data_IF_841820107974
#
_entry.id   IF_841820107974
#
_cell.length_a   1.000
_cell.length_b   1.000
_cell.length_c   1.000
_cell.angle_alpha   90.00
_cell.angle_beta   90.00
_cell.angle_gamma   90.00
#
_symmetry.space_group_name_H-M   'P 1'
#
loop_
_entity.id
_entity.type
_entity.pdbx_description
1 polymer ?
#
# COMPACT_ATOMS: atom_id res chain seq x y z
N UNK A 1 20.84 7.72 -35.54
CA UNK A 1 21.30 6.51 -34.76
C UNK A 1 19.97 6.74 -33.93
N UNK A 2 20.04 5.33 -34.39
CA UNK A 2 18.93 4.32 -33.12
C UNK A 2 19.55 3.97 -32.07
N UNK A 3 19.91 4.75 -31.16
CA UNK A 3 20.01 4.72 -29.73
C UNK A 3 19.39 3.58 -29.09
N UNK A 4 20.21 2.20 -28.41
CA UNK A 4 19.35 1.00 -27.64
C UNK A 4 18.65 1.81 -27.22
N UNK A 5 16.91 0.62 -26.72
CA UNK A 5 16.10 1.07 -25.90
C UNK A 5 16.70 1.05 -24.89
N UNK A 6 16.85 2.09 -23.67
CA UNK A 6 17.20 2.20 -22.23
C UNK A 6 15.85 1.40 -21.35
N UNK A 7 16.98 0.46 -20.69
CA UNK A 7 15.88 -0.30 -19.86
C UNK A 7 16.16 0.05 -18.47
N UNK A 8 14.95 -0.39 -17.81
CA UNK A 8 14.80 0.61 -16.27
C UNK A 8 14.25 -0.41 -15.60
N UNK A 9 15.32 -1.42 -14.70
CA UNK A 9 14.79 -1.83 -13.20
C UNK A 9 14.07 -1.51 -11.82
N UNK A 10 12.89 -2.32 -12.29
CA UNK A 10 12.02 -1.58 -11.08
C UNK A 10 11.91 -2.77 -9.92
N UNK A 11 12.83 -2.51 -8.28
CA UNK A 11 12.37 -3.65 -7.59
C UNK A 11 11.22 -3.09 -6.96
N UNK A 12 10.27 -4.10 -7.12
CA UNK A 12 8.47 -3.64 -6.01
C UNK A 12 7.86 -3.76 -7.28
N UNK A 13 6.67 -5.02 -7.50
CA UNK A 13 5.17 -5.20 -7.36
C UNK A 13 4.73 -3.99 -7.09
N UNK A 14 4.96 -3.09 -6.21
CA UNK A 14 3.47 -2.48 -5.59
C UNK A 14 2.83 -1.26 -6.43
N UNK A 15 1.57 -0.37 -6.11
CA UNK A 15 1.05 0.42 -6.75
C UNK A 15 2.55 1.21 -7.26
N UNK A 16 3.23 1.99 -6.34
CA UNK A 16 4.56 2.86 -7.13
C UNK A 16 4.74 2.38 -8.05
N UNK A 17 5.63 0.90 -7.96
CA UNK A 17 6.48 -0.04 -9.18
C UNK A 17 5.30 0.23 -9.66
N UNK A 18 4.19 -0.22 -10.25
CA UNK A 18 3.41 -0.29 -11.17
C UNK A 18 2.76 0.91 -11.62
N UNK A 19 3.17 1.86 -11.55
CA UNK A 19 2.51 3.59 -11.92
C UNK A 19 3.68 3.37 -12.57
N UNK A 20 5.09 3.94 -11.77
CA UNK A 20 6.20 3.63 -12.72
C UNK A 20 6.18 3.21 -13.82
N UNK A 21 6.56 1.83 -13.84
CA UNK A 21 6.42 1.26 -14.91
C UNK A 21 5.67 1.09 -16.12
N UNK A 22 4.41 1.55 -16.19
CA UNK A 22 3.59 2.14 -17.12
C UNK A 22 3.89 3.59 -17.59
N UNK A 23 4.11 4.36 -16.84
CA UNK A 23 4.49 6.41 -17.18
C UNK A 23 6.08 5.77 -18.00
N UNK A 24 7.30 5.06 -17.29
CA UNK A 24 8.14 4.18 -18.20
C UNK A 24 8.12 4.21 -19.38
N UNK A 25 7.15 2.95 -19.64
CA UNK A 25 7.10 2.40 -20.72
C UNK A 25 6.06 3.56 -21.75
N UNK A 26 5.12 3.64 -21.21
CA UNK A 26 4.50 4.53 -22.41
C UNK A 26 5.42 5.85 -22.97
N UNK A 27 6.53 6.27 -22.13
CA UNK A 27 7.64 6.82 -22.41
C UNK A 27 8.62 6.59 -23.33
N UNK A 28 8.37 4.87 -23.96
CA UNK A 28 9.39 4.12 -24.67
C UNK A 28 10.29 3.68 -23.92
N UNK A 29 10.79 3.70 -22.63
CA UNK A 29 11.49 2.79 -22.14
C UNK A 29 11.18 1.39 -21.56
N UNK A 30 12.20 0.50 -21.72
CA UNK A 30 11.56 -0.86 -21.65
C UNK A 30 12.23 -1.36 -20.09
N UNK A 31 10.92 -1.73 -19.65
CA UNK A 31 11.10 -1.80 -18.03
C UNK A 31 10.70 -3.54 -17.74
N UNK A 32 11.93 -3.82 -17.13
CA UNK A 32 11.92 -5.07 -16.27
C UNK A 32 11.57 -4.80 -14.59
N UNK A 33 9.97 -5.19 -14.41
CA UNK A 33 9.45 -5.22 -12.86
C UNK A 33 9.73 -6.38 -12.49
N UNK A 34 10.44 -6.59 -11.03
CA UNK A 34 10.26 -7.79 -10.51
C UNK A 34 10.06 -7.43 -8.89
N UNK A 35 9.17 -8.59 -8.59
CA UNK A 35 8.06 -8.82 -7.32
C UNK A 35 8.97 -10.06 -6.84
N UNK A 36 9.01 -9.94 -5.00
CA UNK A 36 9.16 -11.15 -4.60
C UNK A 36 7.95 -12.08 -4.27
N UNK A 37 7.19 -11.46 -4.40
CA UNK A 37 5.87 -12.35 -4.05
C UNK A 37 5.22 -13.03 -5.32
N UNK A 38 4.54 -13.75 -5.36
CA UNK A 38 3.78 -14.43 -6.51
C UNK A 38 2.48 -13.41 -7.27
N UNK A 39 2.44 -12.46 -6.83
CA UNK A 39 1.23 -11.59 -6.87
C UNK A 39 1.89 -9.95 -6.94
N UNK A 40 1.50 -9.52 -7.77
CA UNK A 40 1.62 -8.10 -8.28
C UNK A 40 0.48 -7.31 -7.09
N UNK A 41 0.94 -6.11 -6.46
CA UNK A 41 -0.15 -4.94 -6.28
C UNK A 41 0.30 -4.95 -4.72
N UNK A 42 1.00 -5.48 -4.16
CA UNK A 42 1.90 -4.97 -2.43
C UNK A 42 0.51 -4.88 -1.38
N UNK A 43 0.66 -4.29 -0.93
CA UNK A 43 -0.03 -3.66 0.11
C UNK A 43 -1.21 -3.04 -0.16
N UNK A 44 -1.81 -2.42 -1.28
CA UNK A 44 -2.75 -1.87 -1.74
C UNK A 44 -3.48 -2.76 -1.99
N UNK A 45 -3.25 -4.32 -2.17
CA UNK A 45 -4.13 -5.05 -2.46
C UNK A 45 -5.71 -5.31 -1.23
N UNK A 46 -5.07 -5.17 0.20
CA UNK A 46 -5.42 -5.02 1.26
C UNK A 46 -6.60 -4.10 1.50
N UNK A 47 -6.46 -2.71 0.34
CA UNK A 47 -7.15 -1.88 0.81
C UNK A 47 -8.43 -1.56 0.16
N UNK A 48 -9.36 -1.25 0.70
CA UNK A 48 -10.79 -1.55 0.40
C UNK A 48 -11.47 0.20 -0.19
N UNK A 49 -12.52 0.07 -0.98
CA UNK A 49 -12.96 0.72 -1.61
C UNK A 49 -13.92 1.24 -0.61
N UNK A 50 -14.13 2.51 -0.15
CA UNK A 50 -14.96 3.08 1.51
C UNK A 50 -15.85 4.36 0.85
N UNK A 51 -16.23 3.92 -0.46
CA UNK A 51 -17.64 5.10 -0.85
C UNK A 51 -18.65 4.77 -0.19
N UNK A 52 -19.79 5.49 0.32
CA UNK A 52 -20.86 6.10 1.22
C UNK A 52 -22.12 6.71 0.55
N UNK A 53 -23.01 5.78 0.56
CA UNK A 53 -23.70 6.32 -0.42
C UNK A 53 -23.86 6.58 -1.90
N UNK A 54 -22.63 5.84 -2.50
CA UNK A 54 -22.50 5.86 -3.99
C UNK A 54 -21.59 7.36 -3.89
N UNK A 55 -20.35 8.01 -3.02
CA UNK A 55 -20.46 8.90 -3.00
C UNK A 55 -18.74 8.82 -2.89
N UNK A 56 -18.11 8.93 -4.00
CA UNK A 56 -16.00 8.44 -3.78
C UNK A 56 -15.88 9.06 -2.46
N UNK A 57 -15.17 8.45 -1.60
CA UNK A 57 -14.14 9.31 -0.29
C UNK A 57 -12.51 9.21 -0.47
N UNK A 58 -12.50 9.10 -2.00
CA UNK A 58 -10.98 9.25 -2.14
C UNK A 58 -9.88 8.83 -1.78
N UNK A 59 -10.26 7.34 -1.52
CA UNK A 59 -9.51 6.06 -0.92
C UNK A 59 -8.72 5.57 -1.53
N UNK A 60 -8.72 5.62 -3.02
CA UNK A 60 -7.36 5.12 -3.91
C UNK A 60 -7.60 3.76 -4.55
N UNK A 61 -8.61 2.85 -3.42
CA UNK A 61 -8.30 1.48 -3.43
C UNK A 61 -8.72 1.08 -4.72
N UNK A 62 -9.17 1.68 -5.69
CA UNK A 62 -10.17 0.97 -7.26
C UNK A 62 -8.83 1.40 -8.31
N UNK A 63 -7.85 2.18 -7.71
CA UNK A 63 -6.41 2.29 -8.81
C UNK A 63 -5.62 1.59 -8.90
N UNK A 64 -5.68 0.85 -7.84
CA UNK A 64 -4.87 -0.68 -8.43
C UNK A 64 -5.60 -1.60 -9.44
N UNK A 65 -6.48 -1.75 -9.54
CA UNK A 65 -7.06 -2.95 -10.78
C UNK A 65 -6.45 -2.06 -12.39
N UNK A 66 -6.21 -0.73 -12.58
CA UNK A 66 -5.98 -0.13 -13.58
C UNK A 66 -4.77 0.35 -13.68
N UNK A 67 -4.03 -0.53 -12.48
CA UNK A 67 -2.23 -0.36 -12.97
C UNK A 67 -2.00 -1.71 -12.96
N UNK A 68 -2.69 -2.39 -12.79
CA UNK A 68 -1.90 -3.82 -13.16
C UNK A 68 -2.70 -4.34 -14.64
N UNK A 69 -3.89 -3.65 -14.91
CA UNK A 69 -4.41 -4.16 -16.34
C UNK A 69 -3.71 -2.91 -17.09
N UNK A 70 -2.89 -1.53 -16.75
CA UNK A 70 -1.87 -1.31 -17.55
C UNK A 70 -0.43 -2.14 -18.07
N UNK A 71 -0.44 -2.35 -16.92
CA UNK A 71 1.22 -3.30 -16.83
C UNK A 71 1.18 -4.61 -17.36
N UNK A 72 -0.06 -5.51 -17.46
CA UNK A 72 -0.70 -6.42 -18.27
C UNK A 72 -0.26 -6.50 -19.61
N UNK A 73 -1.10 -5.42 -20.24
CA UNK A 73 -1.43 -4.92 -21.63
C UNK A 73 0.01 -4.37 -22.08
N UNK A 74 0.71 -3.41 -21.09
CA UNK A 74 1.62 -2.64 -22.05
C UNK A 74 3.13 -3.90 -22.24
N UNK A 75 3.32 -3.90 -23.91
CA UNK A 75 4.56 -4.38 -24.62
C UNK A 75 5.84 -4.43 -23.75
N UNK A 76 6.30 -3.07 -24.12
CA UNK A 76 7.64 -2.14 -22.85
C UNK A 76 7.55 -2.96 -21.50
N UNK A 77 6.50 -3.51 -20.55
CA UNK A 77 6.48 -3.82 -19.38
C UNK A 77 6.97 -5.29 -19.23
N UNK A 78 8.07 -5.88 -18.58
CA UNK A 78 7.92 -7.79 -18.15
C UNK A 78 8.09 -7.31 -16.96
N UNK A 79 7.05 -8.15 -16.15
CA UNK A 79 6.90 -9.09 -14.86
C UNK A 79 7.61 -9.67 -14.56
N UNK A 80 8.13 -9.99 -13.51
CA UNK A 80 8.78 -10.93 -13.13
C UNK A 80 8.50 -11.19 -11.39
N UNK A 81 7.34 -12.33 -11.63
CA UNK A 81 6.52 -12.42 -9.85
C UNK A 81 7.59 -13.49 -9.66
N UNK A 82 7.83 -14.02 -8.09
CA UNK A 82 8.32 -14.86 -7.56
C UNK A 82 9.59 -14.24 -7.69
N UNK A 83 10.34 -13.10 -7.92
CA UNK A 83 11.74 -13.11 -8.33
C UNK A 83 12.26 -11.81 -7.34
N UNK A 84 13.94 -12.21 -6.88
CA UNK A 84 14.59 -11.04 -5.72
C UNK A 84 15.43 -10.55 -6.89
N UNK A 85 15.87 -9.39 -6.65
CA UNK A 85 17.72 -8.56 -7.09
C UNK A 85 18.53 -9.67 -5.61
N UNK A 86 19.08 -10.08 -6.42
CA UNK A 86 20.43 -10.32 -5.29
C UNK A 86 21.63 -10.05 -5.01
N UNK A 87 22.18 -9.53 -6.65
CA UNK A 87 23.45 -8.47 -6.30
C UNK A 87 22.92 -6.80 -7.49
N UNK A 88 23.64 -5.90 -7.27
CA UNK A 88 24.13 -5.47 -8.43
C UNK A 88 25.52 -5.34 -8.55
N UNK A 89 25.86 -5.31 -10.01
CA UNK A 89 27.21 -5.08 -10.13
C UNK A 89 27.59 -3.78 -11.73
N UNK A 90 28.53 -3.65 -11.63
CA UNK A 90 28.92 -2.69 -12.81
C UNK A 90 30.08 -3.39 -13.47
N UNK A 91 29.66 -3.54 -14.56
CA UNK A 91 31.23 -4.67 -15.96
C UNK A 91 31.74 -3.70 -17.03
N UNK A 92 32.68 -3.12 -17.10
CA UNK A 92 32.82 -2.51 -18.36
C UNK A 92 31.98 -1.00 -18.52
N UNK A 93 31.61 -0.67 -17.41
CA UNK A 93 30.36 0.67 -17.33
C UNK A 93 29.31 -0.15 -18.00
N UNK A 94 28.72 -0.78 -18.06
CA UNK A 94 27.57 -1.64 -18.03
C UNK A 94 26.84 -2.24 -16.50
N UNK A 95 25.44 -1.96 -16.38
CA UNK A 95 24.70 -2.24 -15.21
C UNK A 95 24.37 -3.75 -14.70
N UNK A 96 24.83 -4.64 -14.35
CA UNK A 96 23.89 -5.57 -14.50
C UNK A 96 23.22 -5.94 -13.29
N UNK A 97 21.96 -6.64 -12.76
CA UNK A 97 21.43 -7.23 -11.91
C UNK A 97 21.42 -8.80 -11.94
N UNK A 98 21.72 -9.38 -11.07
CA UNK A 98 21.65 -11.24 -10.00
C UNK A 98 20.17 -10.90 -10.43
N UNK A 99 19.13 -11.50 -10.80
CA UNK A 99 18.19 -11.77 -10.40
C UNK A 99 17.97 -13.16 -9.96
N UNK A 100 17.23 -13.85 -8.89
CA UNK A 100 17.07 -15.02 -8.91
C UNK A 100 15.13 -15.06 -9.43
N UNK A 101 14.86 -16.03 -10.07
CA UNK A 101 13.79 -16.16 -10.22
C UNK A 101 13.27 -17.39 -9.95
N UNK A 102 12.12 -17.99 -9.82
CA UNK A 102 11.45 -19.41 -10.15
C UNK A 102 11.91 -20.21 -11.25
N UNK A 103 12.74 -19.73 -12.20
CA UNK A 103 13.42 -20.97 -13.01
C UNK A 103 14.92 -20.77 -13.20
N UNK A 104 15.54 -20.01 -12.05
CA UNK A 104 16.45 -19.72 -11.97
C UNK A 104 17.24 -18.68 -11.72
N UNK A 105 18.47 -18.48 -11.34
CA UNK A 105 19.39 -17.42 -11.38
C UNK A 105 19.80 -16.59 -12.73
N UNK A 106 19.41 -15.51 -13.06
CA UNK A 106 19.53 -15.00 -14.54
C UNK A 106 20.16 -13.45 -14.17
N UNK A 107 21.65 -13.16 -14.91
CA UNK A 107 21.74 -11.27 -14.96
C UNK A 107 21.29 -10.56 -15.55
N UNK A 108 20.81 -9.61 -15.72
CA UNK A 108 19.78 -8.97 -16.22
C UNK A 108 20.54 -7.94 -16.46
N UNK A 109 20.83 -6.87 -17.34
CA UNK A 109 21.27 -5.48 -17.64
C UNK A 109 20.10 -4.76 -17.72
N UNK A 110 20.72 -2.97 -17.19
CA UNK A 110 19.62 -2.13 -16.35
C UNK A 110 20.55 -0.97 -16.94
N UNK A 111 19.87 0.17 -17.17
CA UNK A 111 20.40 1.79 -17.43
C UNK A 111 19.97 2.32 -16.35
N UNK A 112 18.83 2.49 -15.73
CA UNK A 112 18.53 2.86 -14.17
C UNK A 112 17.56 2.03 -13.55
N UNK A 113 17.57 1.96 -11.93
CA UNK A 113 17.38 1.80 -11.19
C UNK A 113 16.13 2.23 -10.21
N UNK A 114 14.77 1.58 -9.81
CA UNK A 114 13.95 2.45 -9.58
C UNK A 114 13.66 1.31 -8.07
N UNK A 115 13.49 1.56 -6.49
CA UNK A 115 13.58 1.27 -5.36
C UNK A 115 12.09 1.05 -5.15
N UNK A 116 10.75 0.40 -5.50
CA UNK A 116 9.76 0.65 -4.76
C UNK A 116 9.29 -0.51 -4.20
N UNK A 117 9.95 -0.75 -3.19
CA UNK A 117 9.94 -2.66 -2.56
C UNK A 117 8.76 -1.91 -1.39
N UNK A 118 8.63 -0.92 -0.74
CA UNK A 118 7.37 -0.74 0.10
C UNK A 118 7.39 -0.25 1.19
N UNK A 119 6.52 -1.44 2.43
CA UNK A 119 6.82 -0.79 3.40
C UNK A 119 5.86 -2.31 4.39
N UNK A 120 6.46 -2.32 5.56
CA UNK A 120 5.91 -3.18 6.35
C UNK A 120 4.54 -2.37 7.72
N UNK A 121 4.19 -3.46 7.98
CA UNK A 121 3.18 -2.78 9.17
C UNK A 121 3.48 -3.00 10.51
N UNK A 122 2.96 -1.82 11.56
CA UNK A 122 3.94 -1.69 12.75
C UNK A 122 3.28 -3.77 13.05
N UNK A 123 3.87 -3.82 14.08
CA UNK A 123 3.30 -5.40 14.47
C UNK A 123 2.71 -4.58 15.86
N UNK A 124 1.45 -4.94 15.70
CA UNK A 124 0.43 -4.36 16.64
C UNK A 124 0.58 -5.26 18.17
N UNK A 125 0.55 -6.53 17.85
CA UNK A 125 1.30 -7.35 19.11
C UNK A 125 2.23 -6.97 20.14
N UNK A 126 3.18 -6.25 19.43
CA UNK A 126 4.23 -5.69 20.28
C UNK A 126 3.89 -4.44 21.07
N UNK A 127 2.69 -3.75 20.97
CA UNK A 127 2.54 -2.54 21.60
C UNK A 127 1.06 -3.22 22.96
N UNK A 128 2.01 -3.51 23.65
CA UNK A 128 1.33 -3.68 24.96
C UNK A 128 0.01 -3.51 25.32
N UNK A 129 -0.09 -2.44 26.06
CA UNK A 129 -1.08 -1.55 26.32
C UNK A 129 -2.19 -1.61 25.86
N UNK A 130 -2.61 -1.84 24.57
CA UNK A 130 -3.87 -1.85 23.59
C UNK A 130 -4.46 -3.32 23.45
N UNK A 131 -3.70 -4.17 23.93
CA UNK A 131 -4.01 -5.47 23.86
C UNK A 131 -4.00 -6.13 22.62
N UNK A 132 -3.65 -5.88 21.93
CA UNK A 132 -4.17 -6.69 19.94
C UNK A 132 -3.47 -7.74 20.37
N UNK A 133 -4.45 -8.70 19.87
CA UNK A 133 -3.98 -10.37 19.79
C UNK A 133 -4.52 -10.37 21.60
N UNK A 134 -5.14 -10.12 22.63
CA UNK A 134 -5.12 -10.52 23.58
C UNK A 134 -6.42 -10.35 23.55
N UNK A 135 -7.80 -9.10 23.31
CA UNK A 135 -8.71 -8.69 23.10
C UNK A 135 -8.97 -9.27 22.20
N UNK A 136 -10.47 -9.77 22.07
CA UNK A 136 -11.30 -10.15 20.95
C UNK A 136 -11.24 -9.12 19.87
N UNK A 137 -11.80 -7.86 20.68
CA UNK A 137 -12.60 -6.71 20.07
C UNK A 137 -11.29 -5.64 19.60
N UNK A 138 -9.71 -5.96 19.70
CA UNK A 138 -8.70 -4.97 19.25
C UNK A 138 -8.40 -5.81 18.31
N UNK A 139 -8.47 -4.40 17.04
CA UNK A 139 -8.04 -4.90 15.86
C UNK A 139 -7.11 -3.69 15.07
N UNK A 140 -6.56 -3.88 13.90
CA UNK A 140 -5.69 -3.08 13.09
C UNK A 140 -6.54 -2.16 12.29
N UNK A 141 -5.98 -1.06 11.25
CA UNK A 141 -6.77 -0.42 10.62
C UNK A 141 -6.36 -1.43 9.35
N UNK A 142 -5.11 -1.83 9.18
CA UNK A 142 -4.95 -3.24 8.41
C UNK A 142 -5.95 -4.71 8.54
N UNK A 143 -6.46 -4.77 9.46
CA UNK A 143 -7.50 -5.86 9.77
C UNK A 143 -8.96 -5.40 9.07
N UNK A 144 -9.44 -4.32 9.37
CA UNK A 144 -10.66 -3.79 9.33
C UNK A 144 -10.78 -3.72 7.78
N UNK A 145 -9.40 -2.97 7.12
CA UNK A 145 -9.51 -2.77 5.94
C UNK A 145 -9.42 -4.12 5.31
N UNK A 146 -8.95 -5.14 5.46
CA UNK A 146 -8.60 -6.32 4.99
C UNK A 146 -10.12 -7.31 4.67
N UNK A 147 -10.98 -6.83 6.51
CA UNK A 147 -12.28 -7.37 6.40
C UNK A 147 -13.65 -6.93 5.32
N UNK A 148 -13.10 -5.44 5.61
CA UNK A 148 -14.20 -4.98 4.66
C UNK A 148 -13.75 -4.91 3.28
N UNK A 149 -12.56 -5.25 2.76
CA UNK A 149 -12.33 -5.76 1.34
C UNK A 149 -12.87 -7.21 0.81
N UNK A 150 -12.60 -7.90 1.89
CA UNK A 150 -13.51 -9.31 1.37
C UNK A 150 -14.43 -10.01 1.62
N UNK A 151 -15.48 -9.24 2.74
CA UNK A 151 -16.34 -9.19 3.37
C UNK A 151 -17.53 -8.05 3.03
N UNK A 152 -17.41 -7.18 2.19
CA UNK A 152 -17.73 -5.75 1.95
C UNK A 152 -18.08 -5.13 3.22
N UNK A 153 -18.70 -3.48 2.60
CA UNK A 153 -19.57 -2.78 3.82
C UNK A 153 -19.93 -3.04 4.98
N UNK A 154 -20.33 -4.24 4.66
CA UNK A 154 -21.83 -4.98 5.86
C UNK A 154 -20.67 -6.06 6.83
N UNK A 155 -19.29 -6.13 6.55
CA UNK A 155 -18.72 -7.16 7.67
C UNK A 155 -19.13 -6.62 8.98
N UNK A 156 -19.49 -5.65 9.58
CA UNK A 156 -19.49 -5.33 10.96
C UNK A 156 -21.09 -4.90 11.11
N UNK A 157 -22.15 -5.46 10.58
CA UNK A 157 -23.71 -5.27 11.02
C UNK A 157 -24.20 -6.57 11.51
N UNK A 158 -23.15 -7.20 11.95
CA UNK A 158 -23.44 -8.64 13.00
C UNK A 158 -22.90 -8.14 14.14
N UNK A 159 -22.42 -7.47 14.46
CA UNK A 159 -21.85 -6.94 15.62
C UNK A 159 -22.50 -5.70 16.21
N UNK A 160 -22.95 -6.03 17.82
CA UNK A 160 -23.19 -4.48 18.24
C UNK A 160 -22.31 -3.84 18.55
N UNK A 161 -22.10 -3.13 17.49
CA UNK A 161 -20.98 -1.57 17.77
C UNK A 161 -21.49 -0.73 18.18
N UNK A 162 -21.77 -0.51 19.62
CA UNK A 162 -22.47 0.72 20.24
C UNK A 162 -21.42 2.28 20.66
N UNK A 163 -20.25 1.87 21.13
CA UNK A 163 -19.01 2.40 21.60
C UNK A 163 -17.80 1.85 20.49
N UNK A 164 -17.08 2.69 19.82
CA UNK A 164 -16.09 2.31 18.86
C UNK A 164 -14.92 3.47 19.31
N UNK A 165 -14.12 3.13 19.62
CA UNK A 165 -12.58 3.90 19.84
C UNK A 165 -11.58 3.62 18.59
N UNK A 166 -10.79 4.82 18.18
CA UNK A 166 -10.19 4.81 17.11
C UNK A 166 -8.73 5.33 17.87
N UNK A 167 -7.29 4.69 18.23
CA UNK A 167 -6.16 5.00 18.84
C UNK A 167 -5.40 5.47 17.31
N UNK A 168 -5.24 6.85 17.58
CA UNK A 168 -4.20 7.38 16.53
C UNK A 168 -2.98 7.01 16.55
N UNK A 169 -1.56 7.28 16.33
CA UNK A 169 -0.59 7.04 16.05
C UNK A 169 0.50 5.66 16.84
N UNK A 170 -0.49 4.72 16.89
CA UNK A 170 -0.45 3.81 17.33
C UNK A 170 1.56 3.03 16.46
N UNK A 171 2.09 2.80 17.25
CA UNK A 171 3.89 2.85 16.67
C UNK A 171 4.33 3.78 15.59
N UNK A 172 3.86 5.17 15.88
CA UNK A 172 4.01 6.23 14.93
C UNK A 172 4.50 7.37 16.13
N UNK A 173 5.63 7.84 16.34
CA UNK A 173 5.77 9.16 17.03
C UNK A 173 5.90 8.69 18.86
N UNK A 174 6.33 7.90 18.48
CA UNK A 174 6.53 6.94 19.64
C UNK A 174 7.93 6.54 20.24
N UNK A 175 8.88 7.73 20.80
CA UNK A 175 10.06 7.80 20.69
C UNK A 175 10.66 6.76 21.99
N UNK A 176 9.24 5.91 23.03
CA UNK A 176 9.94 4.54 23.21
C UNK A 176 10.35 3.59 22.87
N UNK A 177 10.24 3.46 21.57
CA UNK A 177 10.60 2.13 20.41
C UNK A 177 11.61 3.01 19.27
N UNK A 178 11.95 4.09 19.27
CA UNK A 178 12.41 4.71 18.32
C UNK A 178 11.68 4.90 16.90
N UNK A 179 10.92 5.69 17.21
CA UNK A 179 10.06 5.95 16.12
C UNK A 179 9.27 7.61 15.94
N UNK A 180 9.80 8.23 16.22
CA UNK A 180 9.61 9.66 16.22
C UNK A 180 8.62 10.17 15.30
N UNK A 181 9.26 9.52 14.11
CA UNK A 181 8.33 9.70 12.81
C UNK A 181 6.79 9.78 12.54
N UNK A 182 6.13 10.67 11.96
CA UNK A 182 4.42 10.61 11.64
C UNK A 182 4.65 9.21 10.45
N UNK A 183 3.54 8.59 10.54
CA UNK A 183 2.92 7.77 9.51
C UNK A 183 2.08 8.43 8.02
N UNK A 184 2.01 9.21 8.35
CA UNK A 184 1.39 10.38 7.35
C UNK A 184 -0.25 10.20 6.90
N UNK A 185 -0.30 8.60 6.50
CA UNK A 185 -1.75 8.36 6.59
C UNK A 185 -2.60 7.94 7.24
N UNK A 186 -2.08 7.57 8.33
CA UNK A 186 -2.78 6.81 9.79
C UNK A 186 -4.47 7.97 9.86
N UNK A 187 -3.99 9.30 9.68
CA UNK A 187 -5.76 10.27 10.47
C UNK A 187 -6.35 10.09 9.14
N UNK A 188 -6.13 9.88 8.10
CA UNK A 188 -6.83 9.81 6.91
C UNK A 188 -7.16 8.36 6.99
N UNK A 189 -6.85 7.51 7.12
CA UNK A 189 -7.82 6.15 6.90
C UNK A 189 -8.42 5.72 7.93
N UNK A 190 -7.79 6.02 9.13
CA UNK A 190 -8.89 6.45 10.23
C UNK A 190 -10.33 7.06 10.25
N UNK A 191 -10.71 8.18 9.86
CA UNK A 191 -11.28 8.92 9.30
C UNK A 191 -12.63 8.37 8.49
N UNK A 192 -11.77 7.57 7.50
CA UNK A 192 -12.76 6.97 6.29
C UNK A 192 -13.17 5.74 6.44
N UNK A 193 -12.88 5.03 7.50
CA UNK A 193 -13.15 3.61 8.38
C UNK A 193 -13.78 4.12 9.29
N UNK A 194 -13.85 5.31 10.21
CA UNK A 194 -15.13 5.69 11.39
C UNK A 194 -15.93 6.44 10.10
N UNK A 195 -16.29 6.97 9.20
CA UNK A 195 -17.26 7.10 8.34
C UNK A 195 -17.78 5.93 7.67
N UNK A 196 -17.48 5.03 7.43
CA UNK A 196 -17.85 4.40 6.43
C UNK A 196 -18.79 3.13 8.18
N UNK A 197 -18.11 3.40 9.08
CA UNK A 197 -18.69 2.80 10.41
C UNK A 197 -20.08 3.44 10.80
N UNK A 198 -20.18 4.82 10.63
CA UNK A 198 -21.39 5.61 10.93
C UNK A 198 -22.27 5.94 10.33
N UNK A 199 -21.56 5.70 9.02
CA UNK A 199 -23.20 5.77 8.21
C UNK A 199 -23.74 3.90 7.87
N UNK A 200 -22.93 3.24 8.34
CA UNK A 200 -23.73 1.58 8.57
C UNK A 200 -24.35 1.68 10.00
N UNK A 201 -23.83 2.31 10.62
CA UNK A 201 -24.45 2.49 12.55
C UNK A 201 -24.41 3.93 12.50
N UNK A 202 -25.55 4.70 12.17
CA UNK A 202 -25.74 6.14 12.47
C UNK A 202 -25.49 6.49 14.49
N UNK A 203 -26.13 5.80 14.93
CA UNK A 203 -26.14 5.39 16.55
C UNK A 203 -24.59 5.18 17.29
N UNK A 204 -24.00 4.36 16.56
CA UNK A 204 -22.61 4.18 17.35
C UNK A 204 -22.27 5.96 17.51
N UNK A 205 -21.50 5.66 18.73
CA UNK A 205 -20.31 6.26 19.75
C UNK A 205 -19.18 6.05 19.23
N UNK A 206 -18.97 7.32 17.89
CA UNK A 206 -17.05 7.02 17.47
C UNK A 206 -16.16 8.11 18.14
N UNK A 207 -15.46 7.77 19.05
CA UNK A 207 -14.08 8.02 19.18
C UNK A 207 -13.03 8.36 18.94
N UNK A 208 -12.49 9.10 17.97
CA UNK A 208 -10.88 9.24 17.66
C UNK A 208 -9.75 9.95 19.08
N UNK A 209 -8.89 8.78 19.28
CA UNK A 209 -8.29 9.42 20.50
C UNK A 209 -6.87 9.83 19.44
N UNK A 210 -6.32 11.31 19.12
CA UNK A 210 -5.38 11.33 18.86
C UNK A 210 -4.52 12.58 19.67
N UNK A 211 -3.12 12.16 19.31
CA UNK A 211 -2.38 14.00 19.49
C UNK A 211 -2.82 14.65 18.66
N UNK A 212 -2.48 14.82 17.39
CA UNK A 212 -3.29 15.47 16.22
C UNK A 212 -3.48 14.89 14.86
N UNK A 213 -4.53 15.85 14.52
CA UNK A 213 -5.04 15.44 13.13
C UNK A 213 -3.97 15.94 11.96
N UNK A 214 -2.84 14.95 11.32
CA UNK A 214 -2.21 15.41 10.36
C UNK A 214 -2.44 14.90 9.10
N UNK A 215 -2.64 16.00 8.39
CA UNK A 215 -3.97 16.48 6.84
C UNK A 215 -3.07 17.18 5.93
N UNK A 216 -2.27 15.91 5.38
CA UNK A 216 -1.35 16.40 4.38
C UNK A 216 -1.74 15.87 3.34
N UNK A 217 -1.11 16.17 2.07
CA UNK A 217 -1.52 15.74 0.60
C UNK A 217 -2.90 16.48 -0.08
N UNK A 218 -3.13 16.18 -1.27
CA UNK A 218 -3.91 17.14 -1.85
C UNK A 218 -5.45 16.75 -1.65
N UNK A 219 -5.90 15.82 -1.38
CA UNK A 219 -7.44 15.49 -0.22
C UNK A 219 -7.48 15.75 0.67
N UNK A 220 -6.76 17.04 1.44
CA UNK A 220 -6.47 16.61 2.70
C UNK A 220 -7.97 17.52 2.92
N UNK A 221 -8.39 18.49 2.65
CA UNK A 221 -9.64 19.28 2.96
C UNK A 221 -10.72 18.32 2.70
N UNK A 222 -11.05 18.22 1.49
CA UNK A 222 -12.28 17.04 1.15
C UNK A 222 -12.23 15.80 2.31
N UNK A 223 -11.46 15.32 2.91
CA UNK A 223 -11.22 14.33 4.25
C UNK A 223 -11.43 14.89 5.11
N UNK A 224 -11.65 15.80 5.49
CA UNK A 224 -11.94 16.35 6.82
C UNK A 224 -13.13 17.03 6.60
N UNK A 225 -13.71 17.72 5.81
CA UNK A 225 -14.74 18.68 5.48
C UNK A 225 -16.35 17.05 5.25
N UNK A 226 -16.19 16.36 4.26
CA UNK A 226 -16.76 15.44 4.07
C UNK A 226 -17.59 14.25 5.54
#
# INVERSE_FOLDING_TARGET
MHGSVQRVLIVGGGIAGLTAAVQLAEHGYGVTLVERERTLGGNATTVCCKAIDGKCQLCGACLLADALEAVRAHPGVTALTGSEVRALSSDDGAQLATLSTPAGDRATPYDALIIASGFDHVQAGTKGPYGYGILPAVTTGADMERRLKTEGQTAYDDRDLQRIAFIQCVGSRDEHVGRGYCSQVCCRYALRLARVLKARRPDADITLFKMDIQHSGRDAAAAWQA
#
